data_IF_936975969150
#
_entry.id   IF_936975969150
#
_cell.length_a   1.000
_cell.length_b   1.000
_cell.length_c   1.000
_cell.angle_alpha   90.00
_cell.angle_beta   90.00
_cell.angle_gamma   90.00
#
_symmetry.space_group_name_H-M   'P 1'
#
loop_
_entity.id
_entity.type
_entity.pdbx_description
1 polymer ?
#
# COMPACT_ATOMS: atom_id res chain seq x y z
N UNK A 1 -16.08 23.92 19.01
CA UNK A 1 -16.04 23.36 17.40
C UNK A 1 -14.91 22.16 17.24
N UNK A 2 -15.25 21.20 17.89
CA UNK A 2 -14.46 20.14 17.26
C UNK A 2 -13.89 19.76 15.97
N UNK A 3 -12.53 18.93 15.48
CA UNK A 3 -12.66 18.84 14.25
C UNK A 3 -12.49 17.53 13.61
N UNK A 4 -13.83 17.79 12.57
CA UNK A 4 -14.16 16.87 12.08
C UNK A 4 -13.11 15.82 11.39
N UNK A 5 -12.15 15.15 12.24
CA UNK A 5 -11.89 13.91 12.04
C UNK A 5 -12.58 12.40 11.34
N UNK A 6 -12.84 12.35 10.48
CA UNK A 6 -13.44 10.75 10.34
C UNK A 6 -12.04 10.04 10.12
N UNK A 7 -12.03 9.08 11.34
CA UNK A 7 -11.12 8.23 11.64
C UNK A 7 -11.51 6.67 10.02
N UNK A 8 -10.03 6.30 9.31
CA UNK A 8 -10.94 5.47 7.97
C UNK A 8 -11.16 4.46 8.96
N UNK A 9 -12.69 4.40 8.98
CA UNK A 9 -13.61 3.08 9.46
C UNK A 9 -13.03 1.56 8.35
N UNK A 10 -12.77 1.02 9.59
CA UNK A 10 -12.03 -0.46 9.33
C UNK A 10 -13.28 -1.12 8.36
N UNK A 11 -14.59 -1.04 8.34
CA UNK A 11 -15.84 -1.61 7.76
C UNK A 11 -15.75 -1.70 6.38
N UNK A 12 -14.44 -1.18 5.74
CA UNK A 12 -14.77 -1.06 3.97
C UNK A 12 -14.14 -2.15 3.28
N UNK A 13 -13.54 -3.16 4.38
CA UNK A 13 -13.02 -4.37 3.51
C UNK A 13 -11.65 -4.50 4.10
N UNK A 14 -11.24 -5.24 2.97
CA UNK A 14 -9.27 -5.90 3.66
C UNK A 14 -8.67 -4.64 3.41
N UNK A 15 -7.41 -3.97 3.73
CA UNK A 15 -6.60 -3.11 3.56
C UNK A 15 -5.42 -3.79 3.63
N UNK A 16 -4.42 -3.64 2.32
CA UNK A 16 -2.58 -3.90 1.97
C UNK A 16 -1.96 -2.95 2.69
N UNK A 17 -1.11 -3.07 3.37
CA UNK A 17 -0.37 -2.42 4.22
C UNK A 17 0.72 -2.64 3.24
N UNK A 18 1.15 -1.23 2.67
CA UNK A 18 3.16 -1.51 2.68
C UNK A 18 3.69 -0.33 3.13
N UNK A 19 4.79 -0.77 3.67
CA UNK A 19 5.86 0.01 4.14
C UNK A 19 7.13 0.11 2.95
N UNK A 20 7.21 1.34 3.05
CA UNK A 20 8.37 1.60 2.14
C UNK A 20 9.65 2.63 2.41
N UNK A 21 10.77 2.34 2.48
CA UNK A 21 12.05 2.60 3.25
C UNK A 21 12.64 3.26 2.40
N UNK A 22 12.96 4.66 1.63
CA UNK A 22 14.00 4.87 0.82
C UNK A 22 14.87 5.91 1.45
N UNK A 23 15.03 6.97 2.46
CA UNK A 23 15.54 7.70 2.56
C UNK A 23 16.76 7.39 3.29
N UNK A 24 16.91 6.91 4.11
CA UNK A 24 17.79 6.48 5.33
C UNK A 24 18.54 4.65 5.04
N UNK A 25 17.84 4.24 4.11
CA UNK A 25 18.88 2.96 3.46
C UNK A 25 19.36 3.00 2.07
N UNK A 26 19.36 3.86 1.18
CA UNK A 26 19.79 3.77 -0.12
C UNK A 26 21.10 4.25 -0.19
N UNK A 27 22.23 2.97 0.18
CA UNK A 27 23.54 3.54 -0.27
C UNK A 27 24.85 2.31 0.95
N UNK A 28 23.98 2.14 1.84
CA UNK A 28 24.67 1.40 2.94
C UNK A 28 24.18 0.00 3.36
N UNK A 29 22.96 -0.26 3.66
CA UNK A 29 22.01 -1.52 4.26
C UNK A 29 21.05 -1.97 3.38
N UNK A 30 20.63 -1.35 2.60
CA UNK A 30 19.23 -2.47 1.67
C UNK A 30 19.42 -1.83 0.46
N UNK A 31 18.82 -2.89 -0.84
CA UNK A 31 18.80 -2.65 -2.26
C UNK A 31 17.48 -1.47 -2.57
N UNK A 32 17.25 -0.88 -3.24
CA UNK A 32 16.27 0.42 -4.16
C UNK A 32 15.49 -0.80 -4.47
N UNK A 33 13.94 -1.00 -3.60
CA UNK A 33 13.01 -1.53 -4.77
C UNK A 33 12.33 -0.59 -4.87
N UNK A 34 11.82 -0.61 -6.44
CA UNK A 34 10.63 0.25 -7.04
C UNK A 34 9.59 -0.50 -6.40
N UNK A 35 8.44 0.35 -7.04
CA UNK A 35 7.04 0.45 -6.01
C UNK A 35 6.72 -0.97 -6.88
N UNK A 36 6.63 -0.64 -7.56
CA UNK A 36 6.36 -1.92 -8.63
C UNK A 36 6.01 -3.26 -8.17
N UNK A 37 7.30 -3.81 -7.27
CA UNK A 37 7.71 -5.04 -6.78
C UNK A 37 6.75 -4.94 -5.44
N UNK A 38 6.69 -4.22 -4.94
CA UNK A 38 5.58 -4.22 -3.50
C UNK A 38 4.10 -4.29 -4.10
N UNK A 39 3.68 -3.47 -5.31
CA UNK A 39 2.22 -3.15 -5.97
C UNK A 39 1.86 -5.07 -6.91
N UNK A 40 3.25 -5.84 -7.47
CA UNK A 40 2.96 -6.97 -7.61
C UNK A 40 2.51 -8.20 -6.95
N UNK A 41 2.97 -7.89 -5.85
CA UNK A 41 2.63 -8.80 -4.18
C UNK A 41 1.46 -8.69 -3.66
N UNK A 42 0.95 -7.48 -3.29
CA UNK A 42 -0.05 -6.91 -3.49
C UNK A 42 -1.47 -7.47 -4.04
N UNK A 43 -1.02 -7.52 -5.43
CA UNK A 43 -2.07 -7.57 -6.57
C UNK A 43 -2.06 -9.20 -6.45
N UNK A 44 -0.82 -9.79 -6.49
CA UNK A 44 -1.16 -11.33 -6.21
C UNK A 44 -1.85 -11.58 -4.63
N UNK A 45 -2.04 -10.94 -3.59
CA UNK A 45 -2.45 -10.97 -2.26
C UNK A 45 -4.07 -11.27 -2.47
N UNK A 46 -4.50 -9.72 -3.09
CA UNK A 46 -5.75 -9.58 -3.75
C UNK A 46 -6.47 -10.91 -4.29
N UNK A 47 -5.91 -11.32 -5.66
CA UNK A 47 -6.05 -12.60 -6.51
C UNK A 47 -6.49 -13.60 -5.66
N UNK A 48 -5.43 -14.18 -4.43
CA UNK A 48 -6.05 -14.89 -3.81
C UNK A 48 -6.81 -14.92 -2.66
N UNK A 49 -7.48 -13.63 -2.12
CA UNK A 49 -8.42 -13.40 -1.45
C UNK A 49 -10.02 -13.48 -1.82
N UNK A 50 -9.55 -12.70 -3.32
CA UNK A 50 -11.06 -12.76 -4.03
C UNK A 50 -10.99 -14.22 -4.54
N UNK A 51 -10.40 -15.10 -5.07
CA UNK A 51 -10.25 -16.68 -4.97
C UNK A 51 -10.94 -17.55 -3.83
N UNK A 52 -10.39 -17.22 -2.55
CA UNK A 52 -10.79 -17.96 -1.36
C UNK A 52 -12.17 -17.47 -1.09
N UNK A 53 -12.50 -16.24 -1.39
CA UNK A 53 -13.83 -15.84 -0.88
C UNK A 53 -14.76 -15.97 -1.48
N UNK A 54 -14.45 -16.01 -2.63
CA UNK A 54 -15.69 -15.80 -4.08
C UNK A 54 -16.33 -14.70 -4.44
N UNK A 55 -15.58 -13.51 -4.08
CA UNK A 55 -16.08 -12.41 -3.79
C UNK A 55 -14.86 -11.37 -4.79
N UNK A 56 -15.52 -10.22 -5.57
CA UNK A 56 -14.67 -9.42 -5.74
C UNK A 56 -15.16 -8.18 -4.62
N UNK A 57 -13.02 -8.02 -4.33
CA UNK A 57 -12.56 -7.12 -3.25
C UNK A 57 -11.99 -5.73 -3.65
N UNK A 58 -12.61 -4.76 -2.72
CA UNK A 58 -12.30 -3.32 -3.35
C UNK A 58 -10.61 -3.59 -2.65
N UNK A 59 -10.25 -2.99 -3.66
CA UNK A 59 -8.37 -3.34 -3.16
C UNK A 59 -8.29 -1.79 -3.10
N UNK A 60 -7.68 -1.89 -1.79
CA UNK A 60 -7.55 -0.59 -1.21
C UNK A 60 -5.91 -0.75 -0.45
N UNK A 61 -4.71 -0.30 -0.53
CA UNK A 61 -3.86 -0.39 -0.03
C UNK A 61 -3.61 1.29 1.25
N UNK A 62 -2.52 0.79 2.00
CA UNK A 62 -2.23 2.47 2.87
C UNK A 62 -0.60 2.12 2.86
N UNK A 63 -0.12 2.88 2.59
CA UNK A 63 1.39 3.44 2.30
C UNK A 63 1.75 4.11 2.91
N UNK A 64 2.95 3.44 3.90
CA UNK A 64 3.92 4.44 4.90
C UNK A 64 5.11 4.18 4.11
N UNK A 65 5.55 5.45 3.84
CA UNK A 65 7.14 5.84 3.66
C UNK A 65 7.57 7.08 4.04
N UNK A 66 9.12 6.97 4.13
CA UNK A 66 9.65 8.32 4.57
C UNK A 66 10.23 9.00 3.13
N UNK A 67 9.53 8.13 1.67
CA UNK A 67 9.99 9.31 0.46
C UNK A 67 8.87 9.53 -0.20
N UNK A 68 8.47 10.93 0.00
CA UNK A 68 7.00 11.46 -0.37
C UNK A 68 6.73 10.83 -2.41
N UNK A 69 8.03 10.77 -3.06
CA UNK A 69 7.80 10.67 -4.73
C UNK A 69 7.49 9.27 -5.10
N UNK A 70 6.71 8.44 -3.82
CA UNK A 70 6.02 7.22 -3.94
C UNK A 70 5.18 7.63 -4.33
N UNK A 71 4.48 8.75 -3.76
CA UNK A 71 3.00 8.87 -3.95
C UNK A 71 2.55 9.46 -5.41
N UNK A 72 3.42 10.09 -6.09
CA UNK A 72 3.24 10.19 -7.61
C UNK A 72 3.27 8.91 -8.54
N UNK A 73 4.42 8.53 -7.79
CA UNK A 73 4.48 6.66 -8.54
C UNK A 73 3.13 5.84 -8.57
N UNK A 74 3.01 5.93 -7.12
CA UNK A 74 1.28 4.93 -7.09
C UNK A 74 -0.06 5.43 -7.72
N UNK A 75 0.11 6.75 -8.63
CA UNK A 75 -1.31 7.23 -8.62
C UNK A 75 -0.88 6.86 -10.40
N UNK A 76 0.43 6.56 -11.19
CA UNK A 76 0.77 6.59 -12.64
C UNK A 76 0.23 5.31 -12.71
N UNK A 77 0.53 3.79 -11.69
CA UNK A 77 0.73 2.72 -11.65
C UNK A 77 -0.81 1.70 -11.94
#
# INVERSE_FOLDING_TARGET
>A
MAPKWKAHTSGQGPVVGLQIRRTDKIGSEAAFHALSEYMKWTEYWFKIQEYRTGKTIKRRIYVATDDPSVFPEAKEK
#
